data_IF_127501674902
#
_entry.id   IF_127501674902
#
_cell.length_a   1.000
_cell.length_b   1.000
_cell.length_c   1.000
_cell.angle_alpha   90.00
_cell.angle_beta   90.00
_cell.angle_gamma   90.00
#
_symmetry.space_group_name_H-M   'P 1'
#
loop_
_entity.id
_entity.type
_entity.pdbx_description
1 polymer ?
#
# COMPACT_ATOMS: atom_id res chain seq x y z
N UNK A 1 -11.36 -20.11 -1.08
CA UNK A 1 -11.52 -19.52 -2.50
C UNK A 1 -11.04 -20.89 -3.58
N UNK A 2 -12.08 -20.52 -4.50
CA UNK A 2 -11.85 -21.21 -5.74
C UNK A 2 -10.70 -20.91 -6.97
N UNK A 3 -9.31 -21.92 -7.03
CA UNK A 3 -8.25 -21.47 -8.47
C UNK A 3 -8.88 -21.43 -9.50
N UNK A 4 -8.50 -20.59 -10.14
CA UNK A 4 -8.84 -20.14 -11.85
C UNK A 4 -7.42 -19.78 -12.55
N UNK A 5 -7.65 -20.44 -13.28
CA UNK A 5 -7.10 -20.48 -14.11
C UNK A 5 -6.43 -19.09 -15.02
N UNK A 6 -5.19 -18.42 -14.95
CA UNK A 6 -5.27 -16.59 -15.58
C UNK A 6 -5.78 -16.31 -16.71
N UNK A 7 -5.97 -16.99 -17.83
CA UNK A 7 -6.38 -17.23 -19.00
C UNK A 7 -7.71 -17.42 -19.00
N UNK A 8 -8.49 -17.91 -17.70
CA UNK A 8 -9.95 -18.11 -17.78
C UNK A 8 -10.42 -16.88 -16.54
N UNK A 9 -9.73 -16.40 -15.73
CA UNK A 9 -10.00 -15.43 -14.82
C UNK A 9 -10.92 -14.31 -15.25
N UNK A 10 -11.99 -13.83 -14.90
CA UNK A 10 -12.62 -12.65 -15.52
C UNK A 10 -12.98 -12.22 -14.47
N UNK A 11 -12.64 -10.34 -14.08
CA UNK A 11 -12.88 -9.20 -13.60
C UNK A 11 -14.08 -9.55 -12.35
N UNK A 12 -13.92 -9.09 -11.31
CA UNK A 12 -15.04 -9.45 -10.56
C UNK A 12 -16.02 -8.29 -10.60
N UNK A 13 -17.44 -8.62 -9.95
CA UNK A 13 -18.50 -7.83 -9.61
C UNK A 13 -19.15 -7.84 -11.11
N UNK A 14 -18.95 -8.55 -12.11
CA UNK A 14 -19.16 -8.19 -13.49
C UNK A 14 -18.46 -7.25 -13.93
N UNK A 15 -17.54 -6.44 -13.57
CA UNK A 15 -17.14 -5.47 -14.28
C UNK A 15 -16.52 -5.88 -15.44
N UNK A 16 -16.60 -5.23 -16.80
CA UNK A 16 -15.96 -5.04 -17.77
C UNK A 16 -14.67 -3.40 -17.87
N UNK A 17 -13.26 -4.39 -18.08
CA UNK A 17 -11.80 -3.41 -18.07
C UNK A 17 -11.71 -3.17 -19.44
N UNK A 18 -11.64 -1.90 -19.26
CA UNK A 18 -10.48 -1.27 -20.68
C UNK A 18 -9.47 -2.22 -21.12
N UNK A 19 -9.26 -2.43 -22.32
CA UNK A 19 -8.09 -3.15 -22.44
C UNK A 19 -6.85 -3.07 -22.10
N UNK A 20 -6.57 -1.42 -21.74
CA UNK A 20 -5.26 -1.29 -20.96
C UNK A 20 -5.09 -1.17 -19.63
N UNK A 21 -6.25 -1.75 -18.77
CA UNK A 21 -7.20 -1.97 -17.17
C UNK A 21 -6.34 -3.17 -17.56
N UNK A 22 -7.22 -4.20 -17.97
CA UNK A 22 -7.42 -5.72 -18.52
C UNK A 22 -5.64 -6.06 -18.65
N UNK A 23 -5.06 -5.57 -19.38
CA UNK A 23 -3.48 -5.62 -19.58
C UNK A 23 -2.82 -5.43 -18.31
N UNK A 24 -2.64 -4.44 -17.94
CA UNK A 24 -2.48 -4.19 -16.40
C UNK A 24 -2.74 -4.96 -15.30
N UNK A 25 -4.04 -5.79 -14.88
CA UNK A 25 -4.14 -6.53 -14.42
C UNK A 25 -3.94 -7.58 -14.33
N UNK A 26 -3.23 -8.39 -15.51
CA UNK A 26 -2.90 -9.78 -16.18
C UNK A 26 -1.27 -9.38 -16.18
N UNK A 27 -1.03 -8.54 -16.18
CA UNK A 27 0.18 -8.44 -16.12
C UNK A 27 1.49 -9.00 -15.57
N UNK A 28 2.39 -9.57 -15.59
CA UNK A 28 3.28 -10.80 -14.95
C UNK A 28 4.85 -10.10 -14.93
N UNK A 29 4.96 -8.56 -15.14
CA UNK A 29 6.40 -8.21 -15.37
C UNK A 29 6.38 -7.71 -14.03
N UNK A 30 7.79 -7.64 -13.50
CA UNK A 30 8.48 -7.29 -12.25
C UNK A 30 7.93 -6.35 -11.56
N UNK A 31 7.97 -5.52 -12.71
CA UNK A 31 7.57 -4.09 -12.51
C UNK A 31 6.33 -3.22 -13.38
N UNK A 32 5.36 -2.80 -12.81
CA UNK A 32 4.33 -2.10 -13.97
C UNK A 32 4.06 -0.60 -13.37
N UNK A 33 4.15 0.06 -14.29
CA UNK A 33 3.62 1.60 -13.90
C UNK A 33 2.15 1.67 -14.96
N UNK A 34 1.39 2.57 -13.75
CA UNK A 34 -0.06 2.81 -14.54
C UNK A 34 0.00 4.21 -13.96
N UNK A 35 -0.18 4.55 -15.39
CA UNK A 35 -0.85 6.43 -15.32
C UNK A 35 -2.38 6.52 -15.99
N UNK A 36 -3.04 7.32 -14.61
CA UNK A 36 -4.12 7.44 -14.75
C UNK A 36 -4.46 8.43 -14.35
N UNK A 37 -5.32 9.16 -14.94
CA UNK A 37 -6.31 10.57 -14.31
C UNK A 37 -7.01 10.67 -13.18
N UNK A 38 -7.31 11.49 -12.78
CA UNK A 38 -8.29 11.78 -11.18
C UNK A 38 -9.77 10.50 -12.36
N UNK A 39 -10.17 10.00 -11.26
CA UNK A 39 -11.24 9.12 -11.53
C UNK A 39 -11.36 8.13 -12.38
N UNK A 40 -10.28 7.84 -12.53
CA UNK A 40 -10.00 6.78 -14.08
C UNK A 40 -10.20 5.77 -13.29
N UNK A 41 -10.51 5.45 -12.00
CA UNK A 41 -10.75 3.87 -11.48
C UNK A 41 -9.44 3.46 -11.21
N UNK A 42 -8.48 3.65 -10.87
CA UNK A 42 -6.80 3.27 -10.21
C UNK A 42 -7.30 2.43 -8.96
N UNK A 43 -8.26 2.86 -8.33
CA UNK A 43 -8.36 1.55 -6.60
C UNK A 43 -9.03 0.61 -7.18
N UNK A 44 -10.23 1.00 -8.47
CA UNK A 44 -10.75 -0.76 -8.89
C UNK A 44 -9.70 -1.74 -9.60
N UNK A 45 -8.79 -0.93 -10.36
CA UNK A 45 -7.45 -1.66 -10.95
C UNK A 45 -6.93 -2.30 -9.93
N UNK A 46 -6.77 -1.57 -8.86
CA UNK A 46 -6.00 -2.17 -7.76
C UNK A 46 -6.14 -3.65 -6.85
N UNK A 47 -7.57 -3.55 -6.86
CA UNK A 47 -8.43 -3.94 -6.09
C UNK A 47 -9.07 -5.71 -7.03
N UNK A 48 -9.26 -5.07 -8.37
CA UNK A 48 -9.07 -5.88 -9.05
C UNK A 48 -7.45 -6.98 -9.87
N UNK A 49 -6.53 -6.15 -9.40
CA UNK A 49 -4.98 -7.01 -9.44
C UNK A 49 -5.13 -7.78 -8.24
N UNK A 50 -5.02 -7.37 -7.11
CA UNK A 50 -5.02 -8.14 -6.12
C UNK A 50 -6.19 -9.72 -6.01
N UNK A 51 -7.00 -9.04 -6.35
CA UNK A 51 -8.53 -10.62 -6.54
C UNK A 51 -7.63 -11.48 -8.09
N UNK A 52 -7.29 -10.79 -8.79
CA UNK A 52 -6.28 -12.25 -10.12
C UNK A 52 -5.23 -12.03 -9.25
N UNK A 53 -4.59 -11.86 -8.29
CA UNK A 53 -3.35 -13.06 -8.04
C UNK A 53 -3.61 -13.46 -6.95
N UNK A 54 -4.75 -13.36 -6.38
CA UNK A 54 -5.09 -14.51 -5.21
C UNK A 54 -5.72 -15.60 -6.13
N UNK A 55 -6.71 -15.13 -6.87
CA UNK A 55 -7.51 -16.41 -7.56
C UNK A 55 -7.46 -16.91 -8.74
N UNK A 56 -5.85 -16.71 -8.95
CA UNK A 56 -4.89 -17.22 -10.16
C UNK A 56 -3.39 -17.72 -9.07
N UNK A 57 -3.93 -18.17 -7.68
CA UNK A 57 -2.41 -18.58 -7.08
C UNK A 57 -1.07 -18.17 -7.20
N UNK A 58 -1.29 -17.14 -8.21
CA UNK A 58 0.03 -16.42 -8.18
C UNK A 58 0.68 -15.48 -7.42
N UNK A 59 0.22 -15.27 -6.06
CA UNK A 59 0.01 -14.72 -4.62
C UNK A 59 -0.25 -16.15 -3.28
N UNK A 60 1.09 -16.75 -3.73
CA UNK A 60 1.22 -18.10 -2.76
C UNK A 60 1.50 -17.66 -1.48
N UNK A 61 0.29 -18.82 -0.71
CA UNK A 61 0.82 -19.25 0.59
C UNK A 61 2.34 -19.11 1.07
N UNK A 62 3.47 -18.63 1.74
CA UNK A 62 2.59 -17.20 2.64
C UNK A 62 3.00 -16.14 2.26
N UNK A 63 2.76 -15.71 1.18
CA UNK A 63 2.89 -14.29 0.42
C UNK A 63 2.12 -13.65 0.96
N UNK A 64 2.45 -12.14 0.78
CA UNK A 64 1.54 -11.17 1.00
C UNK A 64 1.48 -9.98 0.10
N UNK A 65 0.35 -9.59 -0.39
CA UNK A 65 0.00 -8.27 -0.60
C UNK A 65 0.26 -7.07 0.02
N UNK A 66 1.02 -6.28 -0.15
CA UNK A 66 0.80 -5.00 0.17
C UNK A 66 0.60 -3.38 -0.45
N UNK A 67 -0.25 -3.13 -0.16
CA UNK A 67 -0.86 -2.23 -0.76
C UNK A 67 -0.10 -0.70 0.10
N UNK A 68 -0.10 0.02 -0.44
CA UNK A 68 0.45 1.49 0.08
C UNK A 68 -0.58 2.78 -0.69
N UNK A 69 -1.12 3.37 0.35
CA UNK A 69 -1.93 4.36 -0.10
C UNK A 69 -1.30 5.53 0.59
N UNK A 70 -1.61 6.97 0.07
CA UNK A 70 -1.19 8.34 0.76
C UNK A 70 -2.80 8.98 1.89
N UNK A 71 -3.83 8.11 1.64
CA UNK A 71 -4.93 8.48 2.31
C UNK A 71 -5.56 7.07 3.12
N UNK A 72 -5.82 7.18 4.85
CA UNK A 72 -6.34 6.25 5.25
C UNK A 72 -7.43 5.38 4.51
N UNK A 73 -8.75 6.28 3.99
CA UNK A 73 -10.00 6.12 3.70
C UNK A 73 -9.80 5.21 2.39
N UNK A 74 -8.46 5.97 1.59
CA UNK A 74 -8.40 5.13 0.17
C UNK A 74 -7.40 3.42 0.57
N UNK A 75 -6.77 3.29 1.89
CA UNK A 75 -6.64 2.47 2.16
C UNK A 75 -7.56 1.02 2.73
N UNK A 76 -7.97 2.26 3.16
CA UNK A 76 -9.41 1.38 3.82
C UNK A 76 -10.64 0.73 2.89
N UNK A 77 -10.59 1.46 1.91
CA UNK A 77 -11.70 1.37 1.01
C UNK A 77 -11.15 -0.11 -0.36
N UNK A 78 -9.48 0.09 -0.10
CA UNK A 78 -9.31 -0.75 -1.13
C UNK A 78 -8.91 -2.23 -0.49
N UNK A 79 -9.32 -2.15 0.91
CA UNK A 79 -8.89 -3.16 1.82
C UNK A 79 -10.03 -4.23 1.92
N UNK A 80 -11.22 -3.04 2.07
CA UNK A 80 -12.68 -4.02 2.35
C UNK A 80 -12.93 -4.41 0.64
N UNK A 81 -12.88 -3.71 -0.49
CA UNK A 81 -13.04 -4.50 -1.73
C UNK A 81 -12.49 -6.02 -2.13
N UNK A 82 -11.13 -5.93 -2.08
CA UNK A 82 -10.47 -6.85 -1.81
C UNK A 82 -10.91 -7.97 -0.99
N UNK A 83 -11.22 -7.81 0.29
CA UNK A 83 -11.57 -8.68 1.11
C UNK A 83 -13.11 -9.16 0.93
N UNK A 84 -14.07 -8.38 0.38
CA UNK A 84 -15.44 -9.12 -0.35
C UNK A 84 -15.26 -9.69 -1.55
N UNK A 85 -13.97 -9.31 -2.41
CA UNK A 85 -14.14 -10.31 -3.41
C UNK A 85 -13.37 -11.67 -2.96
N UNK A 86 -12.72 -11.53 -2.59
CA UNK A 86 -11.50 -12.98 -2.00
C UNK A 86 -11.71 -13.54 -0.98
N UNK A 87 -13.21 -13.19 0.10
CA UNK A 87 -13.59 -14.00 1.00
C UNK A 87 -12.57 -13.89 2.53
N UNK A 88 -12.64 -14.49 3.08
CA UNK A 88 -12.04 -14.35 4.30
C UNK A 88 -10.87 -15.50 4.51
N UNK A 89 -10.60 -15.96 3.52
CA UNK A 89 -9.26 -17.23 2.93
C UNK A 89 -8.12 -16.27 3.03
N UNK A 90 -8.06 -14.68 2.22
CA UNK A 90 -7.46 -13.84 2.54
C UNK A 90 -7.02 -13.02 3.66
N UNK A 91 -7.38 -13.45 4.59
CA UNK A 91 -7.47 -12.28 5.70
C UNK A 91 -6.08 -12.65 6.60
N UNK A 92 -5.47 -10.87 6.67
CA UNK A 92 -4.27 -11.45 7.11
C UNK A 92 -2.66 -11.22 5.51
N UNK A 93 -3.63 -12.02 4.42
CA UNK A 93 -2.66 -11.73 3.48
C UNK A 93 -2.81 -10.77 2.57
N UNK A 94 -3.73 -9.74 2.35
CA UNK A 94 -3.92 -8.39 2.22
C UNK A 94 -3.68 -7.36 3.23
N UNK A 95 -2.71 -6.63 2.81
CA UNK A 95 -2.22 -6.09 3.76
C UNK A 95 -2.80 -4.40 3.40
N UNK A 96 -3.01 -3.27 3.55
CA UNK A 96 -3.24 -2.16 2.80
C UNK A 96 -3.25 -0.64 3.97
N UNK A 97 -2.29 -0.13 3.64
CA UNK A 97 -2.19 1.34 4.85
C UNK A 97 -1.08 2.57 4.15
N UNK A 98 -1.51 3.31 4.98
CA UNK A 98 -0.72 4.61 4.33
C UNK A 98 0.77 3.76 4.35
N UNK A 99 1.27 5.32 4.05
CA UNK A 99 2.92 5.48 4.03
C UNK A 99 3.48 5.68 4.99
N UNK A 100 2.73 6.39 5.61
CA UNK A 100 3.41 6.45 7.17
C UNK A 100 3.25 5.33 8.21
N UNK A 101 2.05 4.56 8.03
CA UNK A 101 1.83 3.93 8.80
C UNK A 101 2.58 2.30 8.12
N UNK A 102 3.29 2.35 7.22
CA UNK A 102 4.10 1.94 6.58
C UNK A 102 5.37 1.75 7.08
N UNK A 103 5.64 2.77 7.41
CA UNK A 103 7.21 3.39 7.75
C UNK A 103 7.54 3.12 9.31
N UNK A 104 6.13 3.55 9.61
CA UNK A 104 6.24 3.08 11.28
C UNK A 104 5.99 1.13 11.88
N UNK A 105 5.39 0.73 10.87
CA UNK A 105 5.28 -0.64 11.20
C UNK A 105 6.99 -0.83 10.46
N UNK A 106 7.77 -0.67 9.56
CA UNK A 106 9.17 -1.27 9.66
C UNK A 106 9.99 -0.44 10.63
N UNK A 107 9.58 0.64 11.40
CA UNK A 107 10.73 1.57 12.41
C UNK A 107 10.63 0.38 13.85
N UNK A 108 9.22 -0.42 13.86
CA UNK A 108 8.92 -0.87 14.79
C UNK A 108 9.28 -2.39 15.05
N UNK A 109 9.59 -2.89 13.61
CA UNK A 109 9.88 -4.20 13.81
C UNK A 109 11.53 -4.51 13.52
N UNK A 110 11.48 -3.15 13.20
CA UNK A 110 13.76 -3.48 13.41
C UNK A 110 14.16 -2.44 13.96
N UNK A 111 13.82 -1.62 15.09
CA UNK A 111 14.11 -0.81 16.19
C UNK A 111 15.14 -1.13 16.81
N UNK A 112 15.34 -2.50 17.20
CA UNK A 112 16.45 -3.49 18.22
C UNK A 112 17.45 -3.23 17.16
N UNK A 113 17.32 -3.36 15.70
CA UNK A 113 18.70 -3.27 15.31
C UNK A 113 19.16 -2.10 14.78
N UNK A 114 18.61 -1.02 15.36
CA UNK A 114 19.02 0.35 15.71
C UNK A 114 20.00 0.60 16.94
N UNK A 115 21.42 1.62 16.42
CA UNK A 115 22.19 1.78 17.74
C UNK A 115 21.02 2.67 18.89
N UNK A 116 21.63 2.51 20.22
CA UNK A 116 20.82 2.25 21.16
C UNK A 116 20.15 4.02 21.30
N UNK A 117 21.09 4.90 21.18
CA UNK A 117 20.62 6.32 20.98
C UNK A 117 20.16 6.47 19.88
N UNK A 118 19.57 5.63 18.79
CA UNK A 118 18.63 6.19 17.50
C UNK A 118 17.55 5.11 17.73
N UNK A 119 17.32 4.67 18.91
CA UNK A 119 15.89 3.75 18.95
C UNK A 119 14.89 4.57 19.59
N UNK A 120 13.58 4.87 18.68
CA UNK A 120 12.64 5.10 19.76
C UNK A 120 11.81 4.39 20.98
N UNK A 121 11.79 5.15 21.65
CA UNK A 121 10.97 4.86 23.06
C UNK A 121 9.88 4.23 22.71
N UNK A 122 9.57 3.11 24.04
CA UNK A 122 8.53 2.34 23.57
C UNK A 122 7.14 2.84 23.75
N UNK A 123 7.01 3.82 23.79
CA UNK A 123 6.01 4.92 23.34
C UNK A 123 5.67 5.93 23.04
N UNK A 124 6.82 6.23 21.82
CA UNK A 124 6.81 7.03 20.64
C UNK A 124 5.75 7.28 19.77
N UNK A 125 5.46 8.50 20.03
CA UNK A 125 4.24 8.64 18.91
C UNK A 125 4.98 9.51 17.57
N UNK A 126 3.99 9.05 16.24
CA UNK A 126 4.82 9.39 15.23
C UNK A 126 3.61 10.56 15.28
N UNK A 127 4.63 12.13 15.00
CA UNK A 127 3.85 13.22 15.28
C UNK A 127 3.54 13.97 13.72
N UNK A 128 2.51 14.57 13.65
CA UNK A 128 2.30 15.72 12.46
C UNK A 128 3.74 16.93 12.40
N UNK A 129 3.09 17.24 10.94
CA UNK A 129 4.13 18.84 10.55
C UNK A 129 4.60 19.71 11.59
N UNK A 130 3.81 19.62 12.51
CA UNK A 130 4.19 21.14 12.94
C UNK A 130 5.66 20.13 14.59
N UNK A 131 5.87 19.41 14.20
CA UNK A 131 6.99 18.82 14.88
C UNK A 131 8.14 18.31 13.93
N UNK A 132 8.26 18.16 13.21
CA UNK A 132 9.04 18.04 12.16
C UNK A 132 10.13 19.47 11.84
N UNK A 133 9.24 20.39 12.62
CA UNK A 133 10.25 21.66 12.28
C UNK A 133 11.08 21.62 13.80
N UNK A 134 10.63 21.33 14.75
CA UNK A 134 10.81 21.07 16.22
C UNK A 134 12.28 19.80 15.91
N UNK A 135 11.59 18.93 15.11
CA UNK A 135 12.73 17.80 15.10
C UNK A 135 14.15 18.36 14.53
N UNK A 136 14.06 18.89 13.38
CA UNK A 136 15.10 19.32 12.65
C UNK A 136 15.72 20.67 13.49
N UNK A 137 15.30 21.39 13.98
CA UNK A 137 16.07 22.06 15.29
C UNK A 137 16.68 21.48 16.08
N UNK A 138 16.12 20.49 16.75
CA UNK A 138 16.71 19.35 18.12
C UNK A 138 17.83 18.76 17.54
N UNK A 139 17.87 18.58 16.29
CA UNK A 139 19.30 17.86 15.83
C UNK A 139 20.21 19.01 14.86
N UNK A 140 19.89 20.43 15.49
CA UNK A 140 20.95 21.43 15.01
C UNK A 140 20.98 21.83 13.68
N UNK A 141 19.77 21.27 12.34
CA UNK A 141 19.50 21.26 11.45
C UNK A 141 18.93 22.62 11.16
N UNK A 142 19.87 23.59 10.39
CA UNK A 142 19.14 24.63 10.35
C UNK A 142 18.37 24.74 8.35
N UNK A 143 16.81 24.41 8.51
CA UNK A 143 16.90 24.88 6.93
C UNK A 143 17.52 25.96 5.97
N UNK A 144 18.40 26.10 5.36
CA UNK A 144 18.82 27.51 4.97
C UNK A 144 17.72 27.78 3.67
N UNK A 145 17.10 26.98 3.21
CA UNK A 145 15.93 27.34 1.92
C UNK A 145 14.57 27.92 2.46
N UNK A 146 14.05 27.76 3.98
CA UNK A 146 13.20 27.62 4.66
C UNK A 146 11.98 27.13 3.86
N UNK A 147 11.71 26.08 3.26
CA UNK A 147 11.30 24.94 2.64
C UNK A 147 10.33 24.19 3.59
N UNK A 148 9.37 24.95 3.76
CA UNK A 148 8.22 24.39 4.71
C UNK A 148 7.72 22.79 4.10
N UNK A 149 7.20 21.78 4.96
CA UNK A 149 6.50 20.58 4.16
C UNK A 149 5.81 20.77 3.40
N UNK A 150 4.98 21.90 3.24
CA UNK A 150 3.89 21.77 1.91
C UNK A 150 4.57 21.96 0.68
N UNK A 151 5.51 22.57 0.74
CA UNK A 151 6.40 22.89 -0.58
C UNK A 151 7.51 21.73 -1.48
N UNK A 152 7.32 20.23 -0.33
CA UNK A 152 8.04 19.46 -0.75
C UNK A 152 6.79 18.41 -1.57
#
# INVERSE_FOLDING_TARGET
MKIVYPDKWLPCDGIVLEEAANTAVRCSDRHVLVIAGPGAGKTELLAQKAAFLFQTNQCKEPQKILAISFKTDAAQNLKERVERRCGAEIKGRFVSMTYDAFAKSVLDHFKYALPEELRPAPDYLVNDSDTIDAAFRYIGYENPDGLTPSKL
#
